data_IF_349461260919
#
_entry.id   IF_349461260919
#
_cell.length_a   1.000
_cell.length_b   1.000
_cell.length_c   1.000
_cell.angle_alpha   90.00
_cell.angle_beta   90.00
_cell.angle_gamma   90.00
#
_symmetry.space_group_name_H-M   'P 1'
#
loop_
_entity.id
_entity.type
_entity.pdbx_description
1 polymer ?
#
# COMPACT_ATOMS: atom_id res chain seq x y z
N UNK A 1 -18.15 -32.95 -40.11
CA UNK A 1 -18.88 -31.18 -39.92
C UNK A 1 -17.95 -30.63 -40.48
N UNK A 2 -16.62 -30.16 -39.65
CA UNK A 2 -15.65 -29.20 -40.27
C UNK A 2 -15.62 -29.26 -41.87
N UNK A 3 -15.32 -30.74 -42.16
CA UNK A 3 -15.71 -30.63 -43.72
C UNK A 3 -16.92 -29.90 -45.13
N UNK A 4 -17.69 -29.96 -43.98
CA UNK A 4 -18.69 -29.73 -44.61
C UNK A 4 -19.07 -27.75 -44.68
N UNK A 5 -18.27 -27.78 -43.11
CA UNK A 5 -18.19 -26.20 -43.00
C UNK A 5 -17.20 -25.18 -44.14
N UNK A 6 -16.00 -25.85 -44.75
CA UNK A 6 -14.59 -25.82 -45.21
C UNK A 6 -15.87 -25.42 -46.51
N UNK A 7 -16.25 -26.11 -46.97
CA UNK A 7 -17.12 -26.61 -48.60
C UNK A 7 -18.05 -25.44 -48.53
N UNK A 8 -18.86 -25.57 -47.77
CA UNK A 8 -20.06 -24.08 -47.59
C UNK A 8 -20.07 -22.48 -47.33
N UNK A 9 -18.55 -22.82 -46.40
CA UNK A 9 -17.82 -21.39 -46.19
C UNK A 9 -18.82 -20.91 -44.99
N UNK A 10 -19.25 -21.37 -44.46
CA UNK A 10 -20.92 -21.18 -43.39
C UNK A 10 -20.78 -22.24 -42.23
N UNK A 11 -20.67 -21.64 -41.10
CA UNK A 11 -21.29 -22.33 -39.61
C UNK A 11 -22.51 -21.71 -39.22
N UNK A 12 -23.56 -22.39 -38.65
CA UNK A 12 -24.66 -22.11 -37.95
C UNK A 12 -23.92 -21.56 -36.60
N UNK A 13 -25.01 -20.45 -36.41
CA UNK A 13 -24.45 -19.67 -34.99
C UNK A 13 -24.45 -20.08 -33.43
N UNK A 14 -25.72 -21.50 -33.52
CA UNK A 14 -25.87 -22.12 -32.32
C UNK A 14 -24.77 -23.11 -32.63
N UNK A 15 -23.86 -23.87 -33.29
CA UNK A 15 -23.22 -25.00 -33.54
C UNK A 15 -21.81 -24.14 -33.55
N UNK A 16 -21.69 -22.34 -33.53
CA UNK A 16 -20.15 -22.02 -33.53
C UNK A 16 -20.22 -21.64 -31.61
N UNK A 17 -21.84 -21.70 -31.41
CA UNK A 17 -21.53 -21.17 -29.70
C UNK A 17 -20.87 -22.23 -29.29
N UNK A 18 -21.05 -23.09 -29.49
CA UNK A 18 -21.01 -24.45 -28.56
C UNK A 18 -19.71 -25.16 -28.97
N UNK A 19 -18.79 -24.31 -29.65
CA UNK A 19 -17.38 -25.16 -29.71
C UNK A 19 -16.44 -23.95 -28.72
N UNK A 20 -15.37 -24.57 -28.48
CA UNK A 20 -14.27 -24.18 -27.40
C UNK A 20 -13.66 -23.13 -28.23
N UNK A 21 -12.86 -22.23 -27.40
CA UNK A 21 -12.33 -20.82 -28.08
C UNK A 21 -11.21 -22.05 -29.06
N UNK A 22 -10.90 -22.80 -28.75
CA UNK A 22 -9.36 -23.38 -29.06
C UNK A 22 -9.86 -24.18 -30.92
N UNK A 23 -11.07 -24.45 -30.90
CA UNK A 23 -11.78 -25.08 -31.81
C UNK A 23 -12.37 -23.69 -32.42
N UNK A 24 -12.80 -22.84 -32.41
CA UNK A 24 -13.31 -21.63 -33.06
C UNK A 24 -12.03 -21.34 -33.59
N UNK A 25 -10.76 -21.22 -33.03
CA UNK A 25 -9.45 -20.54 -33.45
C UNK A 25 -9.16 -21.86 -34.59
N UNK A 26 -8.87 -22.80 -34.00
CA UNK A 26 -8.38 -23.76 -35.75
C UNK A 26 -9.66 -23.59 -36.65
N UNK A 27 -10.78 -23.95 -36.20
CA UNK A 27 -12.06 -23.60 -37.72
C UNK A 27 -12.01 -22.41 -38.45
N UNK A 28 -11.39 -21.05 -37.78
CA UNK A 28 -11.51 -19.72 -38.76
C UNK A 28 -10.22 -19.75 -39.20
N UNK A 29 -9.03 -20.50 -38.73
CA UNK A 29 -7.83 -20.63 -39.14
C UNK A 29 -7.74 -21.48 -40.43
N UNK A 30 -9.07 -22.30 -40.47
CA UNK A 30 -9.00 -23.55 -41.89
C UNK A 30 -9.73 -22.73 -42.49
N UNK A 31 -10.87 -21.98 -42.20
CA UNK A 31 -11.77 -21.39 -43.20
C UNK A 31 -11.04 -20.49 -43.98
N UNK A 32 -9.84 -19.58 -43.02
CA UNK A 32 -9.31 -18.34 -43.83
C UNK A 32 -8.21 -19.41 -44.53
N UNK A 33 -7.48 -20.80 -44.25
CA UNK A 33 -6.78 -21.07 -45.61
C UNK A 33 -7.58 -21.27 -46.39
N UNK A 34 -8.72 -22.13 -46.42
CA UNK A 34 -9.90 -22.14 -47.68
C UNK A 34 -10.52 -21.21 -48.13
N UNK A 35 -10.71 -20.08 -47.52
CA UNK A 35 -10.47 -19.03 -48.53
C UNK A 35 -9.72 -18.03 -49.83
N UNK A 36 -8.44 -18.20 -48.69
CA UNK A 36 -7.38 -17.94 -49.85
C UNK A 36 -6.77 -19.42 -50.77
N UNK A 37 -6.80 -20.30 -50.47
CA UNK A 37 -6.98 -21.54 -51.65
C UNK A 37 -8.09 -21.80 -52.48
N UNK A 38 -9.29 -20.95 -52.37
CA UNK A 38 -10.33 -20.68 -53.63
C UNK A 38 -10.19 -19.66 -54.24
N UNK A 39 -9.28 -18.29 -53.26
CA UNK A 39 -8.94 -16.90 -53.92
C UNK A 39 -8.09 -17.06 -54.76
N UNK A 40 -6.50 -17.76 -54.67
CA UNK A 40 -5.63 -18.19 -55.70
C UNK A 40 -5.84 -18.87 -56.46
N UNK A 41 -6.62 -20.08 -56.70
CA UNK A 41 -7.31 -21.29 -57.55
C UNK A 41 -8.11 -20.42 -58.41
N UNK A 42 -8.91 -19.27 -57.92
CA UNK A 42 -9.67 -18.30 -58.63
C UNK A 42 -9.00 -17.66 -59.55
N UNK A 43 -7.79 -17.21 -59.35
CA UNK A 43 -6.72 -16.15 -59.42
C UNK A 43 -6.34 -16.98 -61.20
N UNK A 44 -5.49 -17.92 -60.70
CA UNK A 44 -4.86 -19.21 -61.72
C UNK A 44 -5.75 -19.45 -62.71
N UNK A 45 -7.06 -19.59 -62.24
CA UNK A 45 -8.15 -19.67 -63.64
C UNK A 45 -8.58 -19.04 -63.95
N UNK A 46 -8.78 -17.23 -63.57
CA UNK A 46 -8.51 -16.36 -64.32
C UNK A 46 -7.38 -16.13 -64.95
N UNK A 47 -6.24 -15.90 -64.61
CA UNK A 47 -5.18 -15.95 -65.37
C UNK A 47 -5.03 -16.66 -66.31
N UNK A 48 -5.16 -18.22 -65.90
CA UNK A 48 -5.03 -19.24 -67.08
C UNK A 48 -6.06 -18.91 -68.02
N UNK A 49 -7.47 -18.62 -68.08
CA UNK A 49 -8.43 -18.05 -69.25
C UNK A 49 -7.92 -17.03 -69.55
N UNK A 50 -7.18 -16.09 -68.87
CA UNK A 50 -6.86 -14.63 -69.76
C UNK A 50 -5.65 -15.29 -70.47
N UNK A 51 -4.79 -15.60 -70.57
CA UNK A 51 -3.60 -16.19 -70.92
C UNK A 51 -4.07 -17.50 -72.06
N UNK A 52 -5.09 -18.08 -71.45
CA UNK A 52 -6.00 -19.19 -72.77
C UNK A 52 -6.38 -17.91 -73.68
N UNK A 53 -7.40 -17.14 -73.71
CA UNK A 53 -7.58 -15.74 -74.37
C UNK A 53 -7.05 -15.17 -75.10
N UNK A 54 -6.16 -15.01 -74.67
CA UNK A 54 -4.81 -13.94 -74.60
C UNK A 54 -4.22 -15.33 -76.22
N UNK A 55 -3.71 -16.60 -75.89
CA UNK A 55 -3.18 -17.86 -76.79
C UNK A 55 -4.16 -17.84 -77.94
N UNK A 56 -5.38 -17.85 -77.55
CA UNK A 56 -6.75 -18.68 -78.99
C UNK A 56 -6.73 -17.00 -79.41
N UNK A 57 -6.96 -15.79 -78.69
CA UNK A 57 -6.41 -14.41 -79.67
C UNK A 57 -5.42 -14.86 -80.62
N UNK A 58 -4.25 -14.67 -79.89
CA UNK A 58 -3.12 -14.61 -81.00
C UNK A 58 -3.16 -16.06 -82.00
N UNK A 59 -3.67 -17.15 -81.97
CA UNK A 59 -3.94 -18.30 -82.89
C UNK A 59 -4.75 -18.00 -83.76
N UNK A 60 -5.90 -17.19 -83.25
CA UNK A 60 -7.14 -16.80 -84.62
C UNK A 60 -6.57 -15.89 -85.14
N UNK A 61 -5.85 -14.81 -84.49
CA UNK A 61 -5.08 -13.80 -85.56
C UNK A 61 -3.94 -14.48 -86.65
N UNK A 62 -3.63 -15.85 -86.48
CA UNK A 62 -2.66 -16.70 -87.13
C UNK A 62 -3.08 -17.54 -88.10
N UNK A 63 -4.29 -17.95 -88.11
CA UNK A 63 -4.99 -18.75 -88.83
C UNK A 63 -5.98 -18.05 -90.19
N UNK A 64 -6.14 -16.93 -89.85
CA UNK A 64 -7.22 -16.58 -91.11
C UNK A 64 -6.91 -15.65 -91.88
N UNK A 65 -5.40 -15.47 -91.88
CA UNK A 65 -5.07 -14.06 -92.90
C UNK A 65 -4.47 -13.97 -94.10
N UNK A 66 -5.59 -14.63 -95.14
CA UNK A 66 -5.37 -14.24 -96.62
C UNK A 66 -5.14 -13.26 -97.12
N UNK A 67 -3.69 -13.10 -97.62
CA UNK A 67 -3.08 -11.83 -98.05
C UNK A 67 -3.87 -10.98 -99.41
N UNK A 68 -5.17 -10.51 -99.62
CA UNK A 68 -5.58 -9.71 -100.77
C UNK A 68 -4.54 -8.54 -101.61
N UNK A 69 -3.73 -8.95 -102.24
CA UNK A 69 -3.15 -7.66 -103.02
C UNK A 69 -4.15 -7.20 -103.61
N UNK A 70 -4.25 -5.30 -102.89
CA UNK A 70 -4.95 -4.45 -103.76
C UNK A 70 -3.81 -4.61 -105.07
N UNK A 71 -4.76 -4.12 -106.83
CA UNK A 71 -4.64 -4.11 -107.47
C UNK A 71 -4.63 -2.71 -108.72
N UNK A 72 -3.18 -1.98 -109.18
CA UNK A 72 -3.36 -0.76 -109.72
C UNK A 72 -3.76 -0.76 -110.88
N UNK A 73 -3.87 0.35 -111.30
CA UNK A 73 -4.90 0.74 -112.82
C UNK A 73 -4.42 -0.33 -114.07
N UNK A 74 -2.66 -0.45 -113.70
CA UNK A 74 -2.25 -1.18 -114.36
C UNK A 74 -2.46 -2.76 -114.46
N UNK A 75 -2.87 -3.35 -113.50
CA UNK A 75 -3.89 -4.97 -112.74
C UNK A 75 -2.43 -5.38 -112.17
N UNK A 76 -1.26 -4.62 -111.80
CA UNK A 76 0.01 -4.85 -110.94
C UNK A 76 -0.46 -4.86 -110.10
N UNK A 77 0.64 -5.34 -108.71
CA UNK A 77 0.13 -5.22 -107.06
C UNK A 77 0.43 -3.77 -107.20
N UNK A 78 -0.45 -3.00 -106.09
CA UNK A 78 -0.51 -2.10 -105.54
C UNK A 78 0.83 -2.00 -104.86
N UNK A 79 1.51 -1.18 -104.95
CA UNK A 79 2.99 -0.75 -103.59
C UNK A 79 2.81 0.87 -103.40
N UNK A 80 2.39 1.05 -102.06
CA UNK A 80 2.19 2.40 -101.28
C UNK A 80 3.41 2.45 -100.93
N UNK A 81 4.75 3.44 -101.14
CA UNK A 81 5.86 3.67 -100.42
C UNK A 81 5.71 5.05 -99.49
N UNK A 82 5.88 4.92 -98.05
CA UNK A 82 5.78 5.81 -97.30
C UNK A 82 6.68 6.85 -97.44
N UNK A 83 5.98 8.09 -98.10
CA UNK A 83 6.72 9.81 -98.01
C UNK A 83 6.89 9.57 -99.62
N UNK A 84 6.17 8.90 -100.34
CA UNK A 84 6.56 9.20 -101.66
C UNK A 84 5.15 9.83 -102.40
N UNK A 85 3.90 9.25 -101.56
CA UNK A 85 2.63 9.82 -102.39
C UNK A 85 2.23 11.11 -102.30
N UNK A 86 1.59 11.82 -102.85
CA UNK A 86 1.26 13.69 -103.10
C UNK A 86 0.78 13.90 -101.56
N UNK A 87 1.46 14.87 -100.99
CA UNK A 87 0.92 15.31 -99.23
C UNK A 87 1.71 14.45 -98.35
N UNK A 88 2.12 13.59 -98.52
CA UNK A 88 2.79 12.84 -97.23
C UNK A 88 3.96 13.35 -96.92
N UNK A 89 4.70 12.98 -95.69
CA UNK A 89 6.22 13.77 -95.01
C UNK A 89 6.68 12.74 -95.80
N UNK A 90 8.22 12.78 -95.97
CA UNK A 90 9.33 12.27 -96.58
C UNK A 90 9.53 11.14 -95.46
N UNK A 91 9.81 9.84 -95.57
CA UNK A 91 10.09 8.57 -94.92
C UNK A 91 10.94 9.24 -93.46
N UNK A 92 12.07 9.84 -94.18
CA UNK A 92 13.18 10.12 -93.07
C UNK A 92 12.16 11.65 -92.27
N UNK A 93 11.76 12.14 -92.15
CA UNK A 93 10.90 12.65 -91.00
C UNK A 93 9.84 12.10 -90.16
N UNK A 94 9.47 11.07 -91.14
CA UNK A 94 8.24 10.48 -90.15
C UNK A 94 9.00 9.42 -89.11
N UNK A 95 10.28 8.88 -89.83
CA UNK A 95 11.10 7.97 -88.82
C UNK A 95 11.60 8.30 -87.67
N UNK A 96 12.35 10.03 -88.18
CA UNK A 96 12.96 10.89 -86.86
C UNK A 96 11.58 11.10 -85.61
N UNK A 97 10.53 11.28 -86.36
CA UNK A 97 9.49 11.70 -85.47
C UNK A 97 9.04 10.71 -84.48
N UNK A 98 9.01 9.29 -84.67
CA UNK A 98 8.88 7.96 -84.29
C UNK A 98 9.83 7.84 -82.97
N UNK A 99 11.18 8.05 -83.90
CA UNK A 99 12.23 7.86 -82.82
C UNK A 99 12.41 8.96 -81.81
N UNK A 100 11.61 10.45 -82.10
CA UNK A 100 11.78 10.79 -80.73
C UNK A 100 11.02 11.24 -80.19
N UNK A 101 9.63 10.88 -80.70
CA UNK A 101 8.49 10.37 -79.89
C UNK A 101 8.51 8.92 -78.58
N UNK A 102 9.59 7.74 -78.98
CA UNK A 102 9.80 6.75 -78.40
C UNK A 102 10.69 7.42 -76.83
N UNK A 103 11.43 8.23 -77.52
CA UNK A 103 13.21 8.69 -76.70
C UNK A 103 11.77 10.12 -75.70
N UNK A 104 11.08 10.55 -76.16
CA UNK A 104 10.25 11.11 -75.26
C UNK A 104 9.11 10.46 -74.10
N UNK A 105 8.38 9.41 -74.39
CA UNK A 105 7.98 8.47 -73.90
C UNK A 105 8.87 7.24 -72.98
N UNK A 106 10.33 7.27 -73.08
CA UNK A 106 11.53 6.62 -72.51
C UNK A 106 11.62 7.44 -71.17
N UNK A 107 12.27 9.05 -71.92
CA UNK A 107 12.25 9.81 -70.78
C UNK A 107 11.46 10.58 -69.38
N UNK A 108 9.70 10.21 -70.24
CA UNK A 108 8.95 10.42 -69.02
C UNK A 108 8.46 8.67 -68.34
N UNK A 109 9.22 8.00 -68.62
CA UNK A 109 8.90 6.55 -67.98
C UNK A 109 10.01 6.63 -66.43
N UNK A 110 11.47 7.53 -67.54
CA UNK A 110 12.45 7.62 -66.18
C UNK A 110 12.47 8.29 -65.36
N UNK A 111 11.49 9.53 -65.63
CA UNK A 111 11.54 10.96 -65.10
C UNK A 111 10.39 10.13 -63.82
N UNK A 112 9.21 9.84 -64.35
CA UNK A 112 8.37 8.82 -63.26
C UNK A 112 8.71 7.71 -62.27
N UNK A 113 9.86 7.39 -62.74
CA UNK A 113 10.98 6.05 -61.92
C UNK A 113 11.46 6.91 -60.76
N UNK A 114 12.34 8.22 -61.25
CA UNK A 114 12.77 9.01 -60.33
C UNK A 114 11.83 9.76 -59.49
N UNK A 115 10.88 10.06 -59.94
CA UNK A 115 9.52 10.75 -58.91
C UNK A 115 9.42 9.95 -57.78
N UNK A 116 8.91 8.81 -58.02
CA UNK A 116 8.69 7.23 -57.12
C UNK A 116 9.72 7.40 -55.79
N UNK A 117 11.17 7.19 -56.84
CA UNK A 117 12.45 6.84 -55.60
C UNK A 117 11.97 8.42 -54.80
N UNK A 118 12.28 9.92 -54.93
CA UNK A 118 12.02 10.99 -54.29
C UNK A 118 10.64 10.84 -53.49
N UNK A 119 9.67 10.73 -54.17
CA UNK A 119 8.23 10.33 -53.06
C UNK A 119 8.89 9.42 -51.99
N UNK A 120 9.36 8.32 -52.25
CA UNK A 120 10.14 7.25 -51.38
C UNK A 120 11.07 7.75 -50.46
N UNK A 121 12.20 8.59 -50.75
CA UNK A 121 12.86 9.05 -49.79
C UNK A 121 12.14 10.53 -49.09
N UNK A 122 11.40 10.89 -49.42
CA UNK A 122 10.52 11.94 -48.72
C UNK A 122 9.61 11.26 -47.43
N UNK A 123 8.86 9.87 -47.85
CA UNK A 123 8.51 9.51 -47.02
C UNK A 123 9.18 8.85 -46.27
N UNK A 124 10.43 7.98 -46.02
CA UNK A 124 11.14 8.16 -45.49
C UNK A 124 11.72 8.85 -44.26
N UNK A 125 12.37 10.29 -45.16
CA UNK A 125 12.66 11.16 -43.88
C UNK A 125 11.04 11.35 -42.89
N UNK A 126 10.30 11.37 -43.53
CA UNK A 126 8.93 11.78 -42.54
C UNK A 126 9.24 11.06 -41.43
N UNK A 127 9.11 9.88 -42.18
CA UNK A 127 9.27 8.46 -40.74
C UNK A 127 10.07 8.41 -39.97
N UNK A 128 11.46 8.83 -40.64
CA UNK A 128 12.52 8.84 -39.71
C UNK A 128 12.80 10.02 -38.75
N UNK A 129 11.96 11.22 -39.14
CA UNK A 129 11.66 12.61 -38.20
C UNK A 129 10.91 11.93 -36.61
N UNK A 130 9.48 11.96 -37.31
CA UNK A 130 8.58 11.25 -36.52
C UNK A 130 8.96 10.04 -35.39
N UNK A 131 10.69 9.19 -35.88
CA UNK A 131 10.61 7.82 -34.90
C UNK A 131 11.94 9.02 -33.99
N UNK A 132 12.56 10.12 -34.47
CA UNK A 132 13.62 10.85 -33.98
C UNK A 132 12.69 11.14 -32.69
N UNK A 133 11.84 11.67 -33.06
CA UNK A 133 10.67 12.64 -31.99
C UNK A 133 10.41 11.99 -31.19
N UNK A 134 9.67 10.65 -30.96
CA UNK A 134 9.18 9.71 -30.40
C UNK A 134 10.46 9.71 -29.50
N UNK A 135 11.71 9.08 -29.62
CA UNK A 135 12.62 8.51 -29.21
C UNK A 135 12.90 9.75 -28.34
N UNK A 136 13.31 11.16 -28.88
CA UNK A 136 13.41 12.24 -27.58
C UNK A 136 12.01 12.72 -26.66
N UNK A 137 10.90 12.46 -26.67
CA UNK A 137 10.24 12.47 -25.79
C UNK A 137 10.30 11.28 -24.78
N UNK A 138 10.80 9.82 -25.45
CA UNK A 138 10.69 8.95 -24.73
C UNK A 138 11.91 8.79 -23.43
N UNK A 139 12.93 9.25 -24.12
CA UNK A 139 14.34 9.71 -23.69
C UNK A 139 13.56 10.68 -22.29
N UNK A 140 13.14 12.10 -22.89
CA UNK A 140 13.13 13.22 -21.69
C UNK A 140 12.16 12.63 -20.57
N UNK A 141 11.40 11.78 -20.65
CA UNK A 141 10.35 11.22 -19.88
C UNK A 141 11.23 9.88 -18.69
N UNK A 142 12.46 9.30 -19.48
CA UNK A 142 13.11 8.48 -18.85
C UNK A 142 14.10 9.34 -17.49
N UNK A 143 14.53 10.49 -17.97
CA UNK A 143 15.02 11.59 -17.40
C UNK A 143 14.59 11.75 -16.50
N UNK A 144 13.33 12.74 -16.29
CA UNK A 144 12.26 13.08 -15.38
C UNK A 144 12.45 12.31 -14.53
N UNK A 145 11.87 11.12 -15.05
CA UNK A 145 11.88 9.68 -13.77
C UNK A 145 12.83 9.21 -12.88
N UNK A 146 13.95 9.43 -13.72
CA UNK A 146 15.27 9.34 -12.52
C UNK A 146 15.60 10.28 -12.31
N UNK A 147 15.13 11.54 -12.60
CA UNK A 147 15.50 12.66 -11.35
C UNK A 147 14.29 12.57 -10.11
N UNK A 148 13.00 12.18 -10.55
CA UNK A 148 12.44 11.88 -9.63
C UNK A 148 12.78 10.91 -8.51
N UNK A 149 13.18 9.64 -9.09
CA UNK A 149 14.01 8.45 -8.18
C UNK A 149 14.79 9.04 -7.27
N UNK A 150 16.00 10.16 -8.07
CA UNK A 150 17.07 11.00 -7.17
C UNK A 150 16.51 11.65 -6.21
N UNK A 151 15.32 12.10 -6.65
CA UNK A 151 14.75 13.36 -5.64
C UNK A 151 14.19 12.48 -4.56
N UNK A 152 13.44 11.67 -4.72
CA UNK A 152 13.08 10.70 -3.40
C UNK A 152 13.87 10.09 -2.94
N UNK A 153 14.95 9.22 -3.17
CA UNK A 153 15.83 8.88 -2.47
C UNK A 153 16.64 9.93 -1.53
N UNK A 154 16.83 10.82 -2.06
CA UNK A 154 17.63 11.99 -1.20
C UNK A 154 16.59 12.58 -0.36
N UNK A 155 15.08 12.80 -0.51
CA UNK A 155 14.15 12.74 0.47
C UNK A 155 14.03 11.72 1.60
N UNK A 156 14.01 10.48 1.47
CA UNK A 156 14.36 9.54 2.37
C UNK A 156 15.68 9.86 3.13
N UNK A 157 16.66 10.08 2.11
CA UNK A 157 17.75 9.90 3.18
C UNK A 157 17.76 11.07 4.37
N UNK A 158 17.25 12.37 3.93
CA UNK A 158 17.06 13.52 5.13
C UNK A 158 15.97 12.82 5.74
N UNK A 159 15.08 12.28 5.70
CA UNK A 159 14.18 12.09 6.86
C UNK A 159 14.62 10.88 7.30
N UNK A 160 15.40 9.92 6.87
CA UNK A 160 16.08 8.73 7.98
C UNK A 160 17.12 9.64 9.01
N UNK A 161 17.69 10.61 8.53
CA UNK A 161 18.69 11.82 8.90
C UNK A 161 18.42 12.50 10.15
N UNK A 162 16.71 12.98 10.03
CA UNK A 162 15.93 13.51 10.96
C UNK A 162 15.08 12.30 11.99
N UNK A 163 14.89 11.72 11.34
CA UNK A 163 15.06 10.41 12.58
C UNK A 163 15.83 10.12 13.69
N UNK A 164 17.52 9.91 13.13
CA UNK A 164 18.60 9.51 14.16
C UNK A 164 18.61 10.63 14.89
N UNK A 165 18.66 11.94 14.50
CA UNK A 165 18.91 12.81 14.70
C UNK A 165 18.00 12.97 16.22
N UNK A 166 16.43 13.06 16.10
CA UNK A 166 15.54 12.91 17.06
C UNK A 166 15.72 11.92 17.71
N UNK A 167 16.24 10.49 17.28
CA UNK A 167 16.15 9.54 18.58
C UNK A 167 17.72 9.79 19.28
N UNK A 168 18.63 10.53 18.67
CA UNK A 168 19.79 10.98 19.45
C UNK A 168 19.48 12.18 20.57
N UNK A 169 18.70 13.30 20.56
CA UNK A 169 17.97 14.35 20.94
C UNK A 169 17.81 13.81 22.06
N UNK A 170 16.91 12.85 22.10
CA UNK A 170 15.62 12.24 23.64
C UNK A 170 16.56 11.35 23.96
N UNK A 171 17.62 10.54 23.43
CA UNK A 171 18.63 10.01 24.21
C UNK A 171 19.39 11.00 25.50
N UNK A 172 20.11 12.18 24.43
CA UNK A 172 20.35 13.05 24.96
C UNK A 172 19.76 13.71 26.45
N UNK A 173 18.46 13.93 26.26
CA UNK A 173 17.82 14.35 27.31
C UNK A 173 17.51 12.96 28.31
N UNK A 174 17.34 12.27 27.98
CA UNK A 174 17.28 10.75 29.16
C UNK A 174 18.70 10.64 29.77
N UNK A 175 19.64 11.14 29.28
CA UNK A 175 20.86 11.01 30.08
C UNK A 175 21.42 12.16 30.60
N UNK A 176 20.94 13.68 30.69
CA UNK A 176 20.62 14.88 30.82
C UNK A 176 19.67 14.44 32.62
N UNK A 177 18.76 13.97 32.10
CA UNK A 177 17.70 13.33 33.24
C UNK A 177 18.09 13.13 34.58
N UNK A 178 18.98 11.25 33.86
CA UNK A 178 19.27 10.82 34.63
C UNK A 178 20.62 11.67 35.83
N UNK A 179 21.54 12.92 34.69
CA UNK A 179 22.53 13.58 35.38
C UNK A 179 22.02 14.00 36.45
N UNK A 180 20.78 15.08 35.83
CA UNK A 180 20.30 15.92 37.01
C UNK A 180 19.59 14.75 38.82
N UNK A 181 19.27 13.62 37.95
CA UNK A 181 19.08 12.91 39.37
C UNK A 181 19.76 12.56 39.91
N UNK A 182 20.97 12.28 39.26
CA UNK A 182 22.34 11.80 40.34
C UNK A 182 22.77 13.01 40.52
N UNK A 183 22.59 14.03 40.29
CA UNK A 183 23.64 15.26 41.36
C UNK A 183 22.22 15.55 42.51
N UNK A 184 21.20 15.43 42.46
CA UNK A 184 20.06 15.87 43.45
C UNK A 184 19.98 14.33 44.70
N UNK A 185 20.69 13.64 44.06
CA UNK A 185 20.65 12.26 45.02
C UNK A 185 22.07 12.01 45.88
N UNK A 186 23.40 13.47 45.21
CA UNK A 186 24.52 13.02 45.45
C UNK A 186 24.31 14.47 46.75
N UNK A 187 23.56 15.52 46.20
CA UNK A 187 23.70 16.66 47.17
C UNK A 187 22.28 16.08 48.59
N UNK A 188 21.27 14.95 48.28
CA UNK A 188 20.64 14.63 49.32
C UNK A 188 21.66 13.90 50.37
N UNK A 189 22.39 13.04 49.84
CA UNK A 189 23.61 12.40 50.45
C UNK A 189 24.69 12.93 50.87
N UNK A 190 24.80 14.00 50.81
CA UNK A 190 25.62 14.62 51.19
C UNK A 190 24.84 15.35 52.33
N UNK A 191 24.12 15.98 52.13
CA UNK A 191 23.48 16.77 53.70
C UNK A 191 23.25 15.90 54.79
N UNK A 192 22.75 14.31 54.40
CA UNK A 192 22.41 13.02 55.11
C UNK A 192 23.95 12.95 55.81
N UNK A 193 25.06 13.18 55.73
CA UNK A 193 26.06 12.31 55.52
C UNK A 193 26.90 13.79 56.50
N UNK A 194 26.55 15.41 56.61
CA UNK A 194 26.75 16.10 57.48
C UNK A 194 26.22 16.15 58.22
N UNK A 195 24.76 15.61 58.46
CA UNK A 195 24.10 16.23 59.64
C UNK A 195 24.57 14.90 60.50
N UNK A 196 24.48 13.41 60.17
CA UNK A 196 25.26 12.61 60.31
C UNK A 196 26.22 12.83 61.69
N UNK A 197 27.16 13.38 60.79
CA UNK A 197 28.88 14.09 61.41
C UNK A 197 28.49 14.75 62.31
N UNK A 198 27.43 15.55 62.52
CA UNK A 198 27.23 16.57 62.77
C UNK A 198 26.40 16.24 64.46
N UNK A 199 25.78 14.65 64.26
CA UNK A 199 25.07 14.13 65.23
C UNK A 199 25.88 13.38 66.45
N UNK A 200 26.87 12.93 65.39
CA UNK A 200 28.02 11.91 65.50
C UNK A 200 28.81 13.24 67.25
N UNK A 201 29.42 14.14 66.54
CA UNK A 201 30.38 15.03 67.09
C UNK A 201 29.27 15.75 68.04
N UNK A 202 28.12 15.84 68.40
CA UNK A 202 26.89 16.31 69.03
C UNK A 202 26.87 15.45 70.40
N UNK A 203 26.74 13.94 70.21
CA UNK A 203 26.47 12.93 70.94
C UNK A 203 27.94 12.50 71.98
N UNK A 204 29.05 12.68 70.99
CA UNK A 204 30.32 12.26 71.51
C UNK A 204 30.62 13.42 73.21
N UNK A 205 30.29 14.45 72.69
CA UNK A 205 30.10 15.45 73.60
C UNK A 205 29.15 15.35 74.95
N UNK A 206 27.93 15.02 74.36
CA UNK A 206 26.98 14.68 75.11
C UNK A 206 27.62 13.44 76.11
N UNK A 207 28.00 12.18 75.41
CA UNK A 207 28.38 11.28 76.10
C UNK A 207 29.06 11.35 77.52
N UNK A 208 30.25 12.42 76.74
CA UNK A 208 31.55 13.19 77.54
C UNK A 208 31.07 13.74 78.75
N UNK A 209 30.12 14.80 78.61
CA UNK A 209 29.33 15.56 79.89
C UNK A 209 28.57 14.43 80.55
N UNK A 210 27.85 13.05 80.05
CA UNK A 210 26.61 12.42 80.72
C UNK A 210 28.39 11.44 81.63
N UNK A 211 29.11 10.92 81.01
CA UNK A 211 30.23 10.49 81.70
C UNK A 211 30.81 11.24 83.23
N UNK A 212 31.09 12.58 82.51
CA UNK A 212 31.18 13.70 83.47
C UNK A 212 30.35 13.65 84.91
N UNK A 213 29.28 13.41 84.31
CA UNK A 213 28.25 13.82 85.62
C UNK A 213 28.00 12.24 86.53
N UNK A 214 28.27 11.11 85.41
CA UNK A 214 27.91 9.94 86.31
C UNK A 214 29.18 9.99 87.31
N UNK A 215 30.39 10.25 87.03
CA UNK A 215 31.30 10.43 88.11
C UNK A 215 30.81 11.45 88.96
N UNK A 216 30.04 12.66 88.65
CA UNK A 216 29.75 13.61 89.87
C UNK A 216 29.10 12.41 90.89
N UNK A 217 27.80 12.27 90.13
CA UNK A 217 27.05 11.40 91.12
C UNK A 217 27.45 10.58 91.92
N UNK A 218 28.40 9.17 90.99
CA UNK A 218 29.07 8.80 92.19
C UNK A 218 29.72 8.88 93.50
N UNK A 219 30.49 9.76 93.03
CA UNK A 219 31.52 10.95 94.62
C UNK A 219 29.70 11.31 95.51
N UNK A 220 29.05 11.58 94.84
CA UNK A 220 28.10 12.33 95.83
C UNK A 220 27.30 11.07 96.41
N UNK A 221 27.20 9.86 95.70
CA UNK A 221 26.69 8.78 96.19
C UNK A 221 27.60 7.59 97.10
N UNK A 222 28.73 8.37 97.27
CA UNK A 222 30.18 7.54 98.17
C UNK A 222 30.35 8.56 99.36
N UNK A 223 29.89 10.08 99.04
CA UNK A 223 29.87 11.18 100.61
C UNK A 223 28.47 10.58 100.80
N UNK A 224 27.31 10.51 100.33
CA UNK A 224 26.06 10.58 101.26
C UNK A 224 26.30 8.70 101.99
N UNK A 225 26.83 8.11 101.27
CA UNK A 225 27.34 6.41 102.11
C UNK A 225 28.25 6.92 103.30
N UNK A 226 29.25 7.63 102.84
CA UNK A 226 29.94 8.02 103.96
C UNK A 226 29.84 8.79 105.31
N UNK A 227 28.60 9.66 104.75
CA UNK A 227 27.84 10.10 105.99
C UNK A 227 27.04 9.37 106.77
N UNK A 228 26.43 8.39 105.88
CA UNK A 228 25.23 7.27 106.49
C UNK A 228 26.16 6.41 107.50
N UNK A 229 27.42 5.87 106.27
CA UNK A 229 27.87 4.86 107.80
C UNK A 229 28.46 6.20 109.04
N UNK A 230 28.64 7.00 108.65
CA UNK A 230 29.19 7.95 110.52
C UNK A 230 28.02 8.28 111.31
N UNK A 231 26.66 7.91 110.86
CA UNK A 231 26.00 8.07 111.52
C UNK A 231 25.25 7.19 111.48
N UNK A 232 25.67 5.39 111.09
CA UNK A 232 25.51 4.70 111.59
C UNK A 232 26.48 3.97 112.98
N UNK A 233 27.71 4.03 112.84
CA UNK A 233 28.97 3.93 113.64
C UNK A 233 28.33 5.21 114.72
N UNK A 234 27.64 6.48 114.91
CA UNK A 234 27.43 7.60 115.88
C UNK A 234 26.06 6.95 116.94
N UNK A 235 24.98 6.56 115.88
CA UNK A 235 24.22 5.64 116.59
C UNK A 235 24.40 4.35 116.93
N UNK A 236 25.48 3.51 117.01
CA UNK A 236 25.80 2.52 117.31
C UNK A 236 26.70 2.69 118.90
N UNK A 237 27.82 4.10 118.72
CA UNK A 237 27.80 4.40 119.74
C UNK A 237 27.18 5.06 120.84
N UNK A 238 26.58 5.68 120.14
CA UNK A 238 24.71 6.26 121.16
C UNK A 238 24.00 4.97 122.15
N UNK A 239 23.58 4.09 121.38
CA UNK A 239 23.19 3.17 121.39
C UNK A 239 23.75 1.96 122.63
N UNK A 240 25.68 2.21 122.20
CA UNK A 240 26.55 1.54 123.60
C UNK A 240 26.77 2.18 124.90
N UNK A 241 26.40 3.54 124.43
CA UNK A 241 26.13 4.59 125.48
C UNK A 241 25.06 4.69 126.35
N UNK A 242 23.52 4.17 125.90
CA UNK A 242 22.34 4.22 126.69
C UNK A 242 22.02 2.73 126.92
N UNK A 243 23.17 1.97 126.64
CA UNK A 243 22.91 0.27 126.69
C UNK A 243 24.15 0.22 128.21
N UNK A 244 24.85 0.60 128.35
CA UNK A 244 25.68 1.07 129.46
C UNK A 244 25.10 1.89 130.82
N UNK A 245 24.14 2.76 130.47
CA UNK A 245 23.16 3.29 131.49
C UNK A 245 21.48 2.75 131.47
N UNK A 246 20.77 1.75 131.21
CA UNK A 246 20.40 0.64 131.59
C UNK A 246 18.77 1.40 131.92
N UNK A 247 18.14 0.61 130.91
CA UNK A 247 17.20 0.26 131.19
C UNK A 247 15.85 -1.00 130.17
N UNK A 248 15.28 -1.97 130.18
CA UNK A 248 14.67 -2.82 129.65
C UNK A 248 13.76 -2.17 129.11
N UNK A 249 12.87 -2.88 128.24
CA UNK A 249 11.34 -3.38 127.66
C UNK A 249 11.44 -3.42 126.30
N UNK A 250 11.14 -4.55 125.84
CA UNK A 250 9.52 -5.52 126.14
C UNK A 250 8.68 -5.06 125.15
N UNK A 251 7.84 -5.77 124.25
CA UNK A 251 6.85 -5.52 123.27
C UNK A 251 7.41 -5.50 121.76
N UNK A 252 7.14 -6.60 121.20
CA UNK A 252 6.00 -7.36 120.88
C UNK A 252 5.26 -6.80 120.23
N UNK A 253 5.40 -7.21 118.33
CA UNK A 253 3.86 -7.42 117.40
C UNK A 253 2.80 -6.32 117.36
N UNK A 254 3.27 -5.40 116.40
CA UNK A 254 1.61 -5.15 115.85
C UNK A 254 2.03 -4.77 114.04
N UNK A 255 1.14 -5.46 113.29
CA UNK A 255 1.01 -5.20 111.80
C UNK A 255 1.28 -6.09 110.72
N UNK A 256 1.12 -7.18 110.42
CA UNK A 256 0.72 -7.62 109.49
C UNK A 256 -0.01 -6.90 108.72
N UNK A 257 -0.29 -6.73 107.40
CA UNK A 257 -1.52 -6.51 106.32
C UNK A 257 -0.72 -6.41 104.97
N UNK A 258 -0.86 -7.31 104.03
CA UNK A 258 -1.64 -6.80 102.67
C UNK A 258 -0.47 -6.42 101.56
N UNK A 259 0.36 -6.67 100.65
CA UNK A 259 -0.61 -8.52 99.50
C UNK A 259 -0.67 -7.58 98.38
N UNK A 260 -0.31 -8.21 97.50
CA UNK A 260 0.75 -8.28 95.81
C UNK A 260 -0.57 -7.87 94.88
N UNK A 261 -0.16 -6.97 93.98
CA UNK A 261 -0.32 -7.56 92.50
C UNK A 261 -1.69 -7.21 91.88
N UNK A 262 -1.42 -6.36 90.82
CA UNK A 262 -1.66 -6.69 89.38
C UNK A 262 -2.77 -5.45 88.65
N UNK A 263 -2.66 -5.35 87.48
CA UNK A 263 -2.74 -5.42 86.05
C UNK A 263 -3.65 -4.17 85.32
N UNK A 264 -3.36 -3.84 83.98
CA UNK A 264 -3.95 -3.68 82.90
C UNK A 264 -4.52 -2.05 82.76
N UNK A 265 -4.12 -1.35 81.77
CA UNK A 265 -4.59 -1.40 80.47
C UNK A 265 -5.38 -0.08 79.78
N UNK A 266 -4.88 0.45 78.95
CA UNK A 266 -6.29 0.73 77.88
C UNK A 266 -5.02 2.18 77.12
N UNK A 267 -5.39 2.09 75.58
CA UNK A 267 -5.54 2.61 74.71
C UNK A 267 -5.70 3.95 74.46
N UNK A 268 -5.33 5.11 74.10
CA UNK A 268 -5.05 5.39 72.70
C UNK A 268 -6.50 6.25 72.21
N UNK A 269 -6.90 7.67 72.20
CA UNK A 269 -7.81 8.44 71.22
C UNK A 269 -7.57 9.18 70.03
N UNK A 270 -8.24 9.31 69.29
CA UNK A 270 -8.06 10.42 68.23
C UNK A 270 -7.15 10.90 67.65
N UNK A 271 -7.17 10.68 66.18
CA UNK A 271 -7.51 11.98 65.70
C UNK A 271 -7.34 11.71 63.75
N UNK A 272 -8.25 12.04 63.16
CA UNK A 272 -8.57 11.97 61.57
C UNK A 272 -7.37 13.06 61.40
N UNK A 273 -7.24 13.69 59.59
CA UNK A 273 -8.05 13.15 58.72
C UNK A 273 -7.61 12.52 57.30
N UNK A 274 -7.87 12.24 56.39
CA UNK A 274 -7.78 12.98 54.73
C UNK A 274 -7.86 11.84 53.74
N UNK A 275 -9.03 12.11 52.99
CA UNK A 275 -9.53 12.44 51.62
C UNK A 275 -8.40 11.28 50.74
N UNK A 276 -9.12 9.94 49.83
CA UNK A 276 -8.65 9.63 48.41
C UNK A 276 -10.23 9.52 47.54
N UNK A 277 -10.92 9.86 46.69
CA UNK A 277 -11.57 9.59 45.45
C UNK A 277 -11.33 8.54 45.00
N UNK A 278 -12.14 7.45 44.61
CA UNK A 278 -12.22 6.19 43.79
C UNK A 278 -13.25 6.47 42.42
N UNK A 279 -12.60 6.71 41.57
CA UNK A 279 -12.03 6.12 40.37
C UNK A 279 -13.60 5.27 39.81
N UNK A 280 -14.30 6.08 39.02
CA UNK A 280 -15.44 5.80 38.38
C UNK A 280 -14.69 5.09 37.18
N UNK A 281 -14.88 3.94 37.09
CA UNK A 281 -14.54 2.69 36.43
C UNK A 281 -15.40 2.81 34.70
N UNK A 282 -14.19 3.37 33.68
CA UNK A 282 -14.96 3.42 32.33
C UNK A 282 -15.51 2.13 31.69
N UNK A 283 -16.52 1.70 31.98
CA UNK A 283 -17.17 0.54 31.52
C UNK A 283 -16.43 0.98 29.88
N UNK A 284 -15.98 -0.12 29.36
CA UNK A 284 -15.81 0.20 27.70
C UNK A 284 -17.11 -0.40 27.36
N UNK A 285 -17.46 0.96 26.33
CA UNK A 285 -18.34 1.03 25.35
C UNK A 285 -18.29 0.10 24.27
N UNK A 286 -18.83 -0.76 24.68
CA UNK A 286 -18.94 -1.70 23.52
C UNK A 286 -19.82 -0.80 22.18
N UNK A 287 -18.59 -0.69 21.35
CA UNK A 287 -19.35 -0.22 20.39
C UNK A 287 -20.34 -0.22 19.50
N UNK A 288 -21.44 0.44 19.98
CA UNK A 288 -23.05 0.56 19.25
C UNK A 288 -22.99 0.50 17.61
N UNK A 289 -23.35 0.07 16.81
CA UNK A 289 -23.22 0.24 15.62
C UNK A 289 -24.36 1.29 15.42
N UNK A 290 -23.65 2.53 14.34
CA UNK A 290 -24.72 3.74 13.99
C UNK A 290 -25.93 3.35 13.44
N UNK A 291 -26.90 4.10 13.71
CA UNK A 291 -28.42 3.17 12.73
C UNK A 291 -27.94 3.93 11.23
N UNK A 292 -28.65 2.57 10.72
CA UNK A 292 -28.43 2.54 9.35
C UNK A 292 -28.22 3.57 8.35
N UNK A 293 -27.95 4.69 7.39
CA UNK A 293 -28.17 5.96 7.10
C UNK A 293 -29.77 5.84 5.99
N UNK A 294 -30.39 6.79 6.53
CA UNK A 294 -31.50 7.27 6.10
C UNK A 294 -31.71 7.58 4.94
N UNK A 295 -30.71 7.82 4.46
CA UNK A 295 -30.75 8.70 2.85
C UNK A 295 -29.25 8.76 2.19
N UNK A 296 -29.59 9.10 0.73
CA UNK A 296 -28.29 8.99 -0.04
C UNK A 296 -27.55 10.10 0.01
N UNK A 297 -27.97 11.18 0.82
CA UNK A 297 -26.91 12.23 0.86
C UNK A 297 -26.41 12.20 2.13
N UNK A 298 -26.55 11.49 3.45
CA UNK A 298 -26.28 11.19 4.40
C UNK A 298 -24.62 10.33 3.89
N UNK A 299 -24.90 9.22 3.23
CA UNK A 299 -23.69 8.87 2.74
C UNK A 299 -22.76 9.55 1.40
N UNK A 300 -22.87 10.38 0.91
CA UNK A 300 -22.39 11.02 0.27
C UNK A 300 -21.50 12.07 1.29
N UNK A 301 -22.52 12.49 1.91
CA UNK A 301 -21.69 13.05 3.25
C UNK A 301 -20.67 12.53 3.93
N UNK A 302 -20.77 11.08 4.48
CA UNK A 302 -20.32 10.43 5.36
C UNK A 302 -19.20 9.84 4.44
N UNK A 303 -19.25 9.48 3.06
CA UNK A 303 -17.83 9.19 2.34
C UNK A 303 -16.93 10.38 2.13
N UNK A 304 -17.65 11.20 1.78
CA UNK A 304 -16.56 12.90 2.06
C UNK A 304 -15.93 13.35 3.70
N UNK A 305 -16.55 13.37 4.34
CA UNK A 305 -15.95 13.51 5.80
C UNK A 305 -14.94 12.25 6.41
N UNK A 306 -15.60 11.26 6.37
CA UNK A 306 -15.25 10.12 7.34
C UNK A 306 -14.14 9.15 6.17
N UNK A 307 -14.46 8.95 5.21
CA UNK A 307 -14.23 7.81 4.17
C UNK A 307 -12.92 8.46 3.38
N UNK A 308 -12.98 9.80 2.49
CA UNK A 308 -11.98 10.30 1.93
C UNK A 308 -10.48 10.63 2.43
N UNK A 309 -10.54 10.80 3.54
CA UNK A 309 -9.84 11.62 4.71
C UNK A 309 -9.15 10.17 4.91
N UNK A 310 -9.55 9.01 4.79
CA UNK A 310 -9.10 7.59 5.22
C UNK A 310 -8.63 7.10 4.01
N UNK A 311 -8.18 7.76 3.23
CA UNK A 311 -8.01 6.71 1.42
C UNK A 311 -9.00 5.85 0.92
N UNK A 312 -10.31 5.51 1.51
CA UNK A 312 -11.12 4.79 0.79
C UNK A 312 -10.98 5.08 -0.93
N UNK A 313 -11.05 3.38 -1.13
CA UNK A 313 -10.79 3.40 -2.56
C UNK A 313 -9.43 4.16 -3.71
N UNK A 314 -8.56 4.19 -2.39
CA UNK A 314 -7.42 4.57 -3.30
C UNK A 314 -6.47 3.55 -3.59
N UNK A 315 -5.40 3.61 -4.13
CA UNK A 315 -4.33 2.20 -4.19
C UNK A 315 -3.22 2.45 -3.11
N UNK A 316 -2.93 1.24 -2.46
CA UNK A 316 -1.90 0.93 -1.79
C UNK A 316 -0.92 2.59 -1.69
N UNK A 317 -0.17 2.21 -2.96
CA UNK A 317 1.06 3.12 -3.14
C UNK A 317 0.47 4.39 -4.42
N UNK A 318 -0.39 4.82 -4.46
CA UNK A 318 -0.76 5.55 -5.56
C UNK A 318 -1.82 6.94 -4.63
N UNK A 319 -1.67 8.11 -5.17
CA UNK A 319 -3.10 9.11 -5.06
C UNK A 319 -3.84 8.63 -6.51
N UNK A 320 -3.85 7.59 -6.97
CA UNK A 320 -4.92 7.57 -8.38
C UNK A 320 -6.29 6.36 -7.43
N UNK A 321 -7.24 6.66 -7.80
CA UNK A 321 -8.49 6.03 -7.34
C UNK A 321 -8.29 4.22 -7.86
N UNK A 322 -8.50 3.80 -7.27
CA UNK A 322 -8.56 2.20 -7.44
C UNK A 322 -8.82 1.46 -8.55
N UNK A 323 -9.10 1.00 -9.63
CA UNK A 323 -9.80 0.34 -10.90
C UNK A 323 -11.16 -0.02 -10.18
N UNK A 324 -10.85 -0.86 -9.10
CA UNK A 324 -11.98 -1.56 -8.73
C UNK A 324 -12.74 -0.85 -8.14
N UNK A 325 -12.24 0.58 -7.81
CA UNK A 325 -13.48 1.36 -6.91
C UNK A 325 -14.17 2.49 -7.69
N UNK A 326 -16.03 2.23 -7.38
CA UNK A 326 -16.77 2.85 -8.29
C UNK A 326 -17.58 3.95 -7.87
N UNK A 327 -17.34 4.59 -6.35
CA UNK A 327 -17.65 5.18 -5.91
C UNK A 327 -19.29 5.12 -5.19
N UNK A 328 -20.41 5.95 -5.63
CA UNK A 328 -21.54 6.20 -5.30
C UNK A 328 -22.57 4.99 -5.87
N UNK A 329 -22.11 4.06 -6.43
CA UNK A 329 -23.25 3.39 -7.50
C UNK A 329 -24.53 2.36 -7.04
N UNK A 330 -25.35 2.57 -7.57
CA UNK A 330 -26.49 1.28 -6.93
C UNK A 330 -26.32 -0.06 -7.58
N UNK A 331 -26.70 -0.89 -6.89
CA UNK A 331 -26.52 -2.32 -7.35
C UNK A 331 -27.01 -2.35 -8.72
N UNK A 332 -27.78 -2.26 -9.26
CA UNK A 332 -27.92 -2.66 -10.55
C UNK A 332 -27.10 -1.65 -11.74
N UNK A 333 -27.13 -0.77 -11.26
CA UNK A 333 -25.58 -0.23 -12.12
C UNK A 333 -24.29 -0.60 -12.02
N UNK A 334 -24.11 -1.52 -10.82
CA UNK A 334 -22.76 -2.34 -10.78
C UNK A 334 -23.01 -3.79 -11.23
N UNK A 335 -24.60 -3.94 -11.31
CA UNK A 335 -24.46 -5.29 -12.51
C UNK A 335 -24.98 -5.14 -13.93
N UNK A 336 -24.78 -3.79 -14.27
CA UNK A 336 -24.99 -3.96 -15.96
C UNK A 336 -23.22 -3.49 -15.89
N UNK A 337 -22.40 -2.56 -15.15
CA UNK A 337 -20.93 -2.63 -15.48
C UNK A 337 -20.10 -4.05 -15.36
N UNK A 338 -20.69 -5.55 -14.83
CA UNK A 338 -20.31 -6.59 -14.61
C UNK A 338 -20.73 -7.67 -15.96
N UNK A 339 -22.02 -7.21 -16.20
CA UNK A 339 -22.81 -7.86 -17.42
C UNK A 339 -22.10 -8.17 -18.30
N UNK A 340 -21.19 -7.31 -19.19
CA UNK A 340 -20.00 -7.86 -20.46
C UNK A 340 -18.47 -8.09 -20.00
N UNK A 341 -18.69 -8.56 -18.25
CA UNK A 341 -17.26 -8.75 -17.91
C UNK A 341 -16.95 -10.20 -18.00
N UNK A 342 -15.31 -10.72 -17.95
CA UNK A 342 -15.47 -12.07 -17.81
C UNK A 342 -15.55 -12.53 -16.52
N UNK A 343 -16.26 -14.15 -15.93
CA UNK A 343 -15.99 -14.48 -14.42
C UNK A 343 -15.07 -13.96 -13.88
N UNK A 344 -15.56 -14.01 -12.70
CA UNK A 344 -14.58 -13.44 -11.74
C UNK A 344 -13.86 -11.56 -11.39
N UNK A 345 -14.93 -11.26 -12.63
CA UNK A 345 -14.81 -9.97 -12.53
C UNK A 345 -15.48 -9.10 -11.32
N UNK A 346 -14.64 -7.94 -10.47
CA UNK A 346 -15.29 -7.31 -9.53
C UNK A 346 -15.23 -5.70 -9.47
N UNK A 347 -16.09 -5.10 -8.40
CA UNK A 347 -16.58 -3.92 -8.52
C UNK A 347 -16.91 -3.67 -6.97
N UNK A 348 -16.09 -2.59 -5.96
CA UNK A 348 -16.75 -2.09 -4.56
C UNK A 348 -17.39 -0.96 -4.91
N UNK A 349 -18.39 -0.60 -4.62
CA UNK A 349 -19.24 0.74 -4.48
C UNK A 349 -19.63 0.84 -3.03
N UNK A 350 -20.12 2.25 -3.24
CA UNK A 350 -20.70 2.76 -1.55
C UNK A 350 -22.01 2.18 -1.23
N UNK A 351 -22.19 1.61 -0.70
CA UNK A 351 -23.22 0.90 -0.08
C UNK A 351 -24.41 1.80 0.14
N UNK A 352 -25.48 2.25 -0.32
CA UNK A 352 -26.76 2.72 0.03
C UNK A 352 -27.30 2.61 1.39
N UNK A 353 -27.24 1.16 1.79
CA UNK A 353 -27.88 0.68 2.71
C UNK A 353 -27.06 0.40 4.47
N UNK A 354 -25.94 0.85 4.22
CA UNK A 354 -24.91 0.77 5.65
C UNK A 354 -24.31 1.71 5.32
N UNK A 355 -23.35 1.87 6.10
CA UNK A 355 -22.63 2.70 6.47
C UNK A 355 -21.05 1.89 6.15
N UNK A 356 -20.68 1.70 4.56
CA UNK A 356 -19.90 1.15 4.44
C UNK A 356 -20.15 0.78 2.82
N UNK A 357 -19.23 -0.48 2.22
CA UNK A 357 -19.00 -0.62 1.12
C UNK A 357 -19.88 -1.93 0.94
N UNK A 358 -19.94 -2.42 -0.35
CA UNK A 358 -20.68 -3.75 -1.11
C UNK A 358 -19.70 -3.85 -2.49
N UNK A 359 -19.09 -5.03 -2.22
CA UNK A 359 -18.40 -5.58 -3.40
C UNK A 359 -19.27 -6.72 -3.82
N UNK A 360 -19.45 -6.41 -5.34
CA UNK A 360 -20.49 -6.88 -6.26
C UNK A 360 -19.33 -7.56 -7.25
N UNK A 361 -19.60 -8.94 -7.68
CA UNK A 361 -18.90 -9.66 -8.53
C UNK A 361 -19.49 -10.53 -9.48
N UNK A 362 -19.02 -11.07 -10.29
CA UNK A 362 -19.57 -11.58 -11.26
C UNK A 362 -19.11 -12.58 -11.08
N UNK A 363 -20.07 -14.24 -10.90
CA UNK A 363 -20.18 -15.29 -10.61
C UNK A 363 -20.37 -16.08 -11.81
N UNK A 364 -20.79 -17.43 -12.31
CA UNK A 364 -21.54 -18.41 -13.44
C UNK A 364 -22.72 -18.29 -13.31
N UNK A 365 -23.02 -18.19 -12.27
CA UNK A 365 -24.68 -18.34 -12.30
C UNK A 365 -25.26 -17.00 -11.83
N UNK A 366 -24.27 -15.26 -12.11
CA UNK A 366 -25.28 -14.34 -11.42
C UNK A 366 -24.26 -13.47 -10.93
N UNK A 367 -24.74 -12.48 -10.13
CA UNK A 367 -23.84 -11.71 -9.43
C UNK A 367 -24.39 -11.94 -7.96
N UNK A 368 -23.30 -11.89 -7.26
CA UNK A 368 -23.15 -11.46 -6.06
C UNK A 368 -22.14 -10.41 -5.47
N UNK A 369 -23.40 -10.21 -4.12
CA UNK A 369 -22.78 -8.91 -3.53
C UNK A 369 -22.29 -9.08 -1.93
N UNK A 370 -21.41 -8.57 -1.56
CA UNK A 370 -21.04 -8.59 -0.23
C UNK A 370 -20.48 -7.41 0.60
N UNK A 371 -21.77 -7.12 1.46
CA UNK A 371 -21.27 -5.63 2.51
C UNK A 371 -19.72 -5.70 3.38
N UNK A 372 -19.90 -4.68 2.75
CA UNK A 372 -18.17 -4.47 4.29
C UNK A 372 -18.86 -2.91 5.19
N UNK A 373 -18.77 -3.90 6.17
CA UNK A 373 -18.82 -2.76 7.03
C UNK A 373 -17.39 -1.85 7.60
N UNK A 374 -18.00 -0.17 7.58
CA UNK A 374 -17.07 0.67 7.49
C UNK A 374 -17.85 1.55 8.83
N UNK A 375 -18.66 0.84 9.26
CA UNK A 375 -19.32 1.67 10.79
C UNK A 375 -17.61 1.97 12.10
N UNK A 376 -17.01 1.08 11.80
CA UNK A 376 -15.93 1.66 13.14
C UNK A 376 -14.55 2.11 12.22
N UNK A 377 -13.52 1.78 13.31
CA UNK A 377 -12.05 2.43 12.75
C UNK A 377 -11.39 0.61 11.91
N UNK A 378 -12.15 -0.11 11.55
CA UNK A 378 -12.16 -1.41 10.83
C UNK A 378 -12.94 -1.66 9.22
N UNK A 379 -12.76 -2.15 8.14
CA UNK A 379 -13.35 -2.86 7.55
C UNK A 379 -13.11 -4.42 7.63
N UNK A 380 -14.60 -4.77 7.65
CA UNK A 380 -14.48 -6.29 7.32
C UNK A 380 -15.89 -6.60 6.77
N UNK A 381 -16.24 -8.09 6.30
CA UNK A 381 -17.61 -8.51 5.19
C UNK A 381 -18.84 -8.95 6.60
N UNK A 382 -19.66 -8.67 6.32
CA UNK A 382 -20.82 -8.58 7.48
C UNK A 382 -21.63 -9.68 7.08
N UNK A 383 -21.12 -10.63 7.95
CA UNK A 383 -21.66 -11.97 8.64
C UNK A 383 -21.07 -13.40 7.68
N UNK A 384 -19.74 -12.73 7.30
CA UNK A 384 -18.97 -14.16 5.98
C UNK A 384 -18.06 -14.31 6.69
N UNK A 385 -16.98 -13.00 7.01
CA UNK A 385 -15.77 -13.43 8.17
C UNK A 385 -15.64 -12.43 8.94
N UNK A 386 -14.60 -12.80 10.11
CA UNK A 386 -14.30 -12.47 11.42
C UNK A 386 -13.09 -11.17 10.95
N UNK A 387 -12.27 -11.33 9.71
CA UNK A 387 -11.26 -11.15 9.62
C UNK A 387 -11.33 -9.20 9.79
N UNK A 388 -10.55 -8.85 10.41
CA UNK A 388 -10.69 -6.65 10.18
C UNK A 388 -9.44 -6.43 9.78
N UNK A 389 -9.75 -6.20 8.89
CA UNK A 389 -8.83 -4.64 8.05
C UNK A 389 -8.73 -3.79 8.60
N UNK A 390 -7.39 -3.09 8.59
CA UNK A 390 -7.06 -1.34 8.56
C UNK A 390 -7.62 -0.52 7.95
N UNK A 391 -7.61 -0.94 6.31
CA UNK A 391 -8.05 -0.17 4.88
C UNK A 391 -9.12 -1.08 4.46
N UNK A 392 -9.55 -0.53 3.38
CA UNK A 392 -10.31 -1.09 2.62
C UNK A 392 -9.59 -1.75 1.44
N UNK A 393 -8.35 -1.11 1.30
CA UNK A 393 -7.40 -2.18 0.39
C UNK A 393 -6.68 -3.18 0.93
N UNK A 394 -6.55 -3.16 1.94
CA UNK A 394 -6.19 -4.31 2.29
C UNK A 394 -7.38 -5.44 2.79
N UNK A 395 -8.22 -5.19 3.04
CA UNK A 395 -9.64 -6.18 2.74
C UNK A 395 -9.67 -6.71 1.42
N UNK A 396 -9.38 -5.95 0.15
CA UNK A 396 -9.87 -6.43 -1.42
C UNK A 396 -8.44 -7.33 -1.46
N UNK A 397 -6.83 -6.81 -1.23
CA UNK A 397 -6.43 -7.27 -1.69
C UNK A 397 -5.78 -9.14 -1.14
N UNK A 398 -6.32 -9.01 0.33
CA UNK A 398 -6.12 -10.24 1.37
C UNK A 398 -7.28 -10.84 0.46
N UNK A 399 -8.40 -10.55 -0.41
CA UNK A 399 -9.64 -11.57 -0.68
C UNK A 399 -9.30 -12.04 -2.11
N UNK A 400 -8.12 -10.76 -2.98
CA UNK A 400 -7.90 -11.09 -4.52
C UNK A 400 -7.30 -12.30 -4.15
N UNK A 401 -6.31 -12.46 -3.46
CA UNK A 401 -4.98 -13.39 -3.22
C UNK A 401 -5.97 -14.59 -3.32
N UNK A 402 -7.05 -14.81 -2.22
CA UNK A 402 -7.45 -16.14 -1.98
C UNK A 402 -8.91 -16.56 -2.85
N UNK A 403 -9.17 -15.56 -3.82
CA UNK A 403 -9.82 -15.67 -4.76
C UNK A 403 -9.39 -16.37 -5.86
N UNK A 404 -7.87 -16.23 -5.98
CA UNK A 404 -7.01 -16.77 -6.78
C UNK A 404 -6.35 -18.67 -6.15
N UNK A 405 -6.73 -18.41 -5.21
CA UNK A 405 -6.52 -19.97 -4.53
C UNK A 405 -7.37 -21.08 -4.54
N UNK A 406 -8.61 -20.85 -4.86
CA UNK A 406 -9.98 -21.19 -4.64
C UNK A 406 -10.00 -21.91 -6.31
N UNK A 407 -9.47 -21.52 -7.27
CA UNK A 407 -9.30 -21.86 -8.39
C UNK A 407 -8.16 -23.19 -8.88
N UNK A 408 -7.71 -23.54 -7.77
CA UNK A 408 -6.56 -24.40 -7.05
C UNK A 408 -6.99 -25.92 -6.90
N UNK A 409 -7.75 -25.77 -6.07
CA UNK A 409 -9.17 -27.35 -5.69
C UNK A 409 -10.12 -27.23 -6.38
N UNK A 410 -10.58 -27.48 -7.56
CA UNK A 410 -11.99 -28.29 -7.82
C UNK A 410 -11.63 -28.82 -9.58
#
# INVERSE_FOLDING_TARGET
MLQQILRDMYIDPELLAELNEEQKHVLFYKMREEQVRRWKEREERVNGNEALLKKTARLQQSNDKHVQWLRGTDGEVWVWIMGEADGDKPYEQISEELIAERARQQAQKEAEELWKEKEAEITKKFRDAMANEKARILAEKWKIETEDRKAAKLMEEKFQEELKKREEEERQKGEAQIRQQEERRAHELYLSLKQAQQYSQHNEKEDHEWEEQLRRSKAADEERSHKARRARDEYQRQSLRAIQKGKVAGLSNLFQATGLNREQEAKLTSADPISSLTTIVPTSKAWERPPRPFSRDVIIQWFREEQLPRRAGFERNSSTIAPWFHGIISRQEAEELLMNKSEGAFLVRVSEKIWGYALSYRHQSGFKHFLVDASGDFYSFLGVDPNRHATLTDLIDFHKVLLTMHRSVT
#
